data_IF_891943057778
#
_entry.id   IF_891943057778
#
_cell.length_a   1.000
_cell.length_b   1.000
_cell.length_c   1.000
_cell.angle_alpha   90.00
_cell.angle_beta   90.00
_cell.angle_gamma   90.00
#
_symmetry.space_group_name_H-M   'P 1'
#
loop_
_entity.id
_entity.type
_entity.pdbx_description
1 polymer ?
#
# COMPACT_ATOMS: atom_id res chain seq x y z
N UNK A 1 4.64 5.76 3.76
CA UNK A 1 4.58 5.19 3.05
C UNK A 1 4.50 4.90 2.10
N UNK A 2 4.52 2.91 2.45
CA UNK A 2 4.08 1.95 1.89
C UNK A 2 2.58 2.00 1.03
N UNK A 3 1.61 2.16 1.91
CA UNK A 3 0.29 2.46 1.37
C UNK A 3 0.12 3.50 0.39
N UNK A 4 1.05 4.58 0.42
CA UNK A 4 1.05 5.18 -0.57
C UNK A 4 1.52 4.70 -1.58
N UNK A 5 2.52 3.91 -1.69
CA UNK A 5 3.66 3.36 -2.98
C UNK A 5 2.08 2.82 -3.53
N UNK A 6 1.83 1.66 -2.96
CA UNK A 6 0.56 0.78 -3.40
C UNK A 6 -0.92 1.47 -4.01
N UNK A 7 -1.21 2.62 -3.68
CA UNK A 7 -2.34 3.32 -4.22
C UNK A 7 -1.40 4.04 -5.17
N UNK A 8 -0.27 4.63 -5.31
CA UNK A 8 1.00 5.06 -6.65
C UNK A 8 0.64 3.87 -7.83
N UNK A 9 1.18 2.92 -7.47
CA UNK A 9 1.07 1.98 -8.43
C UNK A 9 -0.48 1.81 -9.55
N UNK A 10 -1.40 2.23 -8.57
CA UNK A 10 -2.90 1.48 -8.79
C UNK A 10 -3.68 2.89 -9.46
N UNK A 11 -3.28 4.31 -9.00
CA UNK A 11 -4.12 5.03 -9.09
C UNK A 11 -3.12 5.92 -10.65
N UNK A 12 -2.15 6.31 -9.97
CA UNK A 12 -1.33 6.98 -10.84
C UNK A 12 -0.01 6.48 -11.97
N UNK A 13 -0.11 5.38 -11.72
CA UNK A 13 0.92 4.12 -13.00
C UNK A 13 0.18 4.58 -14.08
N UNK A 14 0.99 4.98 -15.38
CA UNK A 14 0.64 5.58 -16.36
C UNK A 14 -0.85 5.88 -17.00
N UNK A 15 -1.46 6.79 -15.79
CA UNK A 15 -2.48 6.83 -15.58
C UNK A 15 -2.98 8.62 -15.84
N UNK A 16 -3.28 9.13 -16.50
CA UNK A 16 -3.54 10.51 -16.41
C UNK A 16 -5.26 10.81 -16.52
N UNK A 17 -5.09 11.82 -15.55
CA UNK A 17 -6.45 12.52 -15.14
C UNK A 17 -6.98 13.65 -15.89
N UNK A 18 -8.33 14.00 -16.65
CA UNK A 18 -8.34 15.59 -16.89
C UNK A 18 -8.61 16.16 -16.35
N UNK A 19 -9.52 15.80 -15.02
CA UNK A 19 -9.68 17.14 -14.05
C UNK A 19 -8.95 16.24 -12.38
N UNK A 20 -8.67 17.74 -11.70
CA UNK A 20 -8.50 16.65 -10.73
C UNK A 20 -9.92 16.35 -9.81
N UNK A 21 -10.98 16.30 -10.28
CA UNK A 21 -12.05 15.23 -9.57
C UNK A 21 -12.41 14.00 -9.80
N UNK A 22 -11.67 14.05 -11.47
CA UNK A 22 -11.40 12.35 -11.97
C UNK A 22 -10.38 11.58 -10.79
N UNK A 23 -8.97 12.53 -10.92
CA UNK A 23 -8.24 12.26 -9.76
C UNK A 23 -8.49 11.86 -8.28
N UNK A 24 -9.12 12.82 -7.47
CA UNK A 24 -10.12 12.61 -6.70
C UNK A 24 -11.19 11.58 -5.98
N UNK A 25 -11.69 11.08 -7.17
CA UNK A 25 -12.78 9.72 -7.34
C UNK A 25 -11.83 8.20 -7.19
N UNK A 26 -11.07 8.73 -8.16
CA UNK A 26 -10.23 7.32 -8.06
C UNK A 26 -9.13 7.19 -7.03
N UNK A 27 -8.56 7.98 -6.52
CA UNK A 27 -7.96 7.50 -4.87
C UNK A 27 -9.12 7.35 -4.06
N UNK A 28 -10.49 7.85 -3.87
CA UNK A 28 -11.72 7.42 -3.29
C UNK A 28 -11.83 5.88 -3.45
N UNK A 29 -12.25 5.53 -4.79
CA UNK A 29 -12.23 4.78 -5.29
C UNK A 29 -11.33 3.43 -4.70
N UNK A 30 -10.03 3.71 -4.83
CA UNK A 30 -9.31 2.59 -4.83
C UNK A 30 -9.15 2.36 -3.07
N UNK A 31 -9.45 3.83 -2.07
CA UNK A 31 -9.66 3.48 -0.50
C UNK A 31 -11.28 2.69 -0.19
N UNK A 32 -12.25 2.81 -0.79
CA UNK A 32 -13.41 2.97 -0.30
C UNK A 32 -13.79 0.91 -1.28
N UNK A 33 -12.94 0.79 -2.07
CA UNK A 33 -13.21 -0.53 -3.37
C UNK A 33 -12.59 -1.36 -3.04
N UNK A 34 -11.27 -0.81 -3.90
CA UNK A 34 -9.95 -1.82 -4.33
C UNK A 34 -9.46 -2.42 -2.85
N UNK A 35 -8.76 -1.80 -1.78
CA UNK A 35 -8.63 -1.91 -1.06
C UNK A 35 -8.96 -3.05 -0.44
N UNK A 36 -10.36 -2.83 0.29
CA UNK A 36 -11.14 -4.01 0.91
C UNK A 36 -11.33 -5.11 -0.08
N UNK A 37 -11.41 -4.99 -1.08
CA UNK A 37 -11.95 -6.11 -1.74
C UNK A 37 -10.27 -7.01 -2.28
N UNK A 38 -8.93 -6.27 -2.56
CA UNK A 38 -7.73 -7.18 -2.40
C UNK A 38 -6.43 -6.58 -1.50
N UNK A 39 -7.74 -6.79 -0.26
CA UNK A 39 -6.69 -6.41 1.16
C UNK A 39 -5.94 -7.53 1.42
N UNK A 40 -6.32 -8.41 1.44
CA UNK A 40 -5.01 -9.64 1.45
C UNK A 40 -4.04 -9.99 0.65
N UNK A 41 -3.67 -9.43 -0.62
CA UNK A 41 -2.75 -8.95 -1.55
C UNK A 41 -2.08 -7.82 -0.82
N UNK A 42 -2.64 -6.60 -0.87
CA UNK A 42 -2.16 -5.56 -0.43
C UNK A 42 -1.31 -5.69 1.38
N UNK A 43 -2.10 -6.56 1.90
CA UNK A 43 -1.20 -6.56 3.55
C UNK A 43 0.28 -7.05 3.44
N UNK A 44 0.76 -7.84 2.58
CA UNK A 44 2.39 -7.85 2.73
C UNK A 44 3.12 -7.05 2.29
N UNK A 45 2.31 -6.02 1.46
CA UNK A 45 3.13 -4.95 0.90
C UNK A 45 3.04 -3.77 1.78
N UNK A 46 1.74 -3.83 2.11
CA UNK A 46 1.80 -2.75 3.68
C UNK A 46 2.28 -2.87 4.95
N UNK A 47 1.98 -4.33 5.41
CA UNK A 47 2.79 -4.59 6.93
C UNK A 47 3.69 -4.39 6.32
N UNK A 48 4.91 -4.13 7.31
CA UNK A 48 5.97 -4.17 7.40
C UNK A 48 6.42 -5.78 7.40
N UNK A 49 7.44 -6.23 6.61
CA UNK A 49 8.27 -7.62 6.51
C UNK A 49 9.37 -6.35 8.01
N UNK A 50 8.97 -6.96 9.19
CA UNK A 50 9.94 -6.69 9.98
C UNK A 50 10.65 -7.74 9.81
N UNK A 51 11.75 -7.61 8.98
CA UNK A 51 13.21 -8.41 8.22
C UNK A 51 13.95 -8.42 9.68
N UNK A 52 14.21 -9.16 10.58
CA UNK A 52 15.52 -8.87 11.03
C UNK A 52 16.69 -8.74 10.27
N UNK A 53 17.08 -7.97 9.77
CA UNK A 53 18.50 -7.32 9.03
C UNK A 53 19.57 -8.22 9.43
N UNK A 54 19.56 -8.25 11.12
CA UNK A 54 20.68 -9.21 11.45
C UNK A 54 20.17 -10.33 12.82
N UNK A 55 20.50 -11.30 12.88
CA UNK A 55 20.52 -12.07 13.56
C UNK A 55 21.40 -12.08 15.12
N UNK A 56 22.21 -11.02 15.22
CA UNK A 56 23.44 -10.82 16.05
C UNK A 56 22.81 -10.07 17.52
N UNK A 57 21.47 -10.16 18.00
CA UNK A 57 20.83 -9.25 19.05
C UNK A 57 19.44 -9.85 19.21
N UNK A 58 19.11 -10.86 18.72
CA UNK A 58 17.20 -11.36 19.56
C UNK A 58 17.36 -11.84 20.59
N UNK A 59 17.31 -11.51 21.83
CA UNK A 59 16.98 -11.65 22.83
C UNK A 59 15.63 -12.12 23.15
N UNK A 60 15.38 -13.60 22.38
CA UNK A 60 14.09 -13.95 23.07
C UNK A 60 14.81 -14.54 24.94
N UNK A 61 13.54 -13.39 24.98
CA UNK A 61 13.85 -14.14 26.78
C UNK A 61 12.99 -15.08 26.92
N UNK A 62 13.10 -16.57 27.23
CA UNK A 62 11.99 -17.65 27.69
C UNK A 62 11.50 -17.55 29.17
#
# INVERSE_FOLDING_TARGET
ERLWAVMHTHVTHNRHYPTQKHFANAILNFMRVVIPKEWRSFRDQVTDNFRIISNQNVRVLE
#
